data_IF_006372991080
#
_entry.id   IF_006372991080
#
_cell.length_a   1.000
_cell.length_b   1.000
_cell.length_c   1.000
_cell.angle_alpha   90.00
_cell.angle_beta   90.00
_cell.angle_gamma   90.00
#
_symmetry.space_group_name_H-M   'P 1'
#
loop_
_entity.id
_entity.type
_entity.pdbx_description
1 polymer ?
#
# COMPACT_ATOMS: atom_id res chain seq x y z
N UNK A 1 -8.42 -23.21 44.74
CA UNK A 1 -9.64 -22.69 43.81
C UNK A 1 -8.93 -21.11 43.77
N UNK A 2 -7.69 -21.03 42.62
CA UNK A 2 -7.09 -19.54 42.70
C UNK A 2 -6.48 -19.52 41.13
N UNK A 3 -6.91 -20.05 40.26
CA UNK A 3 -6.11 -20.31 38.63
C UNK A 3 -7.31 -19.95 37.27
N UNK A 4 -8.30 -19.14 37.77
CA UNK A 4 -8.93 -18.70 37.03
C UNK A 4 -9.01 -16.87 36.70
N UNK A 5 -8.21 -16.17 37.35
CA UNK A 5 -7.93 -15.21 37.33
C UNK A 5 -6.83 -14.67 36.26
N UNK A 6 -6.01 -15.16 35.37
CA UNK A 6 -5.30 -15.42 35.02
C UNK A 6 -5.93 -14.87 33.23
N UNK A 7 -6.60 -15.36 33.04
CA UNK A 7 -7.50 -15.78 31.68
C UNK A 7 -8.24 -14.38 31.28
N UNK A 8 -8.37 -13.76 32.12
CA UNK A 8 -8.98 -12.32 31.49
C UNK A 8 -8.00 -11.02 30.65
N UNK A 9 -6.65 -11.32 30.82
CA UNK A 9 -6.05 -10.82 30.03
C UNK A 9 -6.08 -10.57 28.56
N UNK A 10 -7.34 -11.51 28.48
CA UNK A 10 -7.84 -11.44 26.77
C UNK A 10 -7.94 -10.27 26.09
N UNK A 11 -7.04 -9.13 25.89
CA UNK A 11 -7.63 -8.40 24.45
C UNK A 11 -8.56 -7.50 24.63
N UNK A 12 -8.68 -6.87 25.79
CA UNK A 12 -9.71 -5.27 25.23
C UNK A 12 -9.09 -4.29 24.58
N UNK A 13 -9.13 -4.57 23.64
CA UNK A 13 -8.81 -3.73 22.22
C UNK A 13 -9.69 -2.33 22.09
N UNK A 14 -9.87 -1.57 23.25
CA UNK A 14 -10.34 -0.20 22.87
C UNK A 14 -9.75 0.39 21.87
N UNK A 15 -10.32 0.84 21.11
CA UNK A 15 -10.27 2.25 20.13
C UNK A 15 -10.83 3.30 20.35
N UNK A 16 -9.97 4.58 20.67
CA UNK A 16 -10.89 5.72 21.10
C UNK A 16 -12.04 6.28 19.54
N UNK A 17 -12.73 7.11 19.69
CA UNK A 17 -13.76 7.53 18.37
C UNK A 17 -12.62 8.20 17.08
N UNK A 18 -12.13 9.12 18.43
CA UNK A 18 -11.02 9.93 16.99
C UNK A 18 -10.02 8.79 16.21
N UNK A 19 -9.68 7.80 17.13
CA UNK A 19 -8.83 6.89 16.23
C UNK A 19 -9.37 6.16 15.09
N UNK A 20 -10.92 5.90 16.08
CA UNK A 20 -11.22 5.35 14.66
C UNK A 20 -11.87 5.65 13.49
N UNK A 21 -11.95 7.43 13.39
CA UNK A 21 -12.32 8.04 12.55
C UNK A 21 -10.73 8.20 11.41
N UNK A 22 -9.89 8.57 12.35
CA UNK A 22 -8.54 8.45 11.23
C UNK A 22 -8.47 7.22 10.82
N UNK A 23 -8.69 6.14 11.12
CA UNK A 23 -8.83 5.09 10.79
C UNK A 23 -9.78 4.82 9.10
N UNK A 24 -10.78 5.67 9.15
CA UNK A 24 -12.23 5.26 8.27
C UNK A 24 -11.16 6.55 7.40
N UNK A 25 -10.88 7.28 7.78
CA UNK A 25 -10.31 8.39 6.53
C UNK A 25 -8.79 7.21 5.83
N UNK A 26 -7.78 6.73 6.69
CA UNK A 26 -6.90 6.05 6.48
C UNK A 26 -7.28 5.27 5.55
N UNK A 27 -8.27 4.19 5.74
CA UNK A 27 -8.87 3.07 4.67
C UNK A 27 -9.71 3.73 3.35
N UNK A 28 -10.27 5.36 3.66
CA UNK A 28 -10.48 5.68 2.28
C UNK A 28 -9.57 6.08 1.39
N UNK A 29 -8.57 6.30 1.89
CA UNK A 29 -6.65 6.72 0.74
C UNK A 29 -6.40 5.65 0.54
N UNK A 30 -6.28 4.39 1.46
CA UNK A 30 -5.95 2.86 1.13
C UNK A 30 -6.19 2.73 -0.19
N UNK A 31 -7.99 2.54 -0.42
CA UNK A 31 -8.84 2.14 -1.47
C UNK A 31 -8.57 3.09 -2.54
N UNK A 32 -8.62 4.39 -1.89
CA UNK A 32 -8.00 5.64 -3.74
C UNK A 32 -7.24 5.66 -4.02
N UNK A 33 -5.47 5.15 -3.18
CA UNK A 33 -4.44 4.76 -3.97
C UNK A 33 -4.44 3.58 -4.51
N UNK A 34 -4.87 2.23 -3.97
CA UNK A 34 -4.86 0.97 -4.95
C UNK A 34 -5.72 0.97 -6.03
N UNK A 35 -7.01 2.39 -6.14
CA UNK A 35 -7.21 2.35 -7.56
C UNK A 35 -6.89 3.16 -8.31
N UNK A 36 -6.26 3.76 -8.27
CA UNK A 36 -5.11 4.94 -8.66
C UNK A 36 -4.16 4.50 -9.70
N UNK A 37 -3.51 3.25 -8.46
CA UNK A 37 -2.23 2.55 -9.26
C UNK A 37 -2.48 1.89 -10.08
N UNK A 38 -3.56 1.13 -10.21
CA UNK A 38 -4.10 0.15 -10.65
C UNK A 38 -4.58 0.61 -11.98
N UNK A 39 -5.53 1.89 -12.21
CA UNK A 39 -5.64 2.02 -13.20
C UNK A 39 -4.30 2.68 -14.04
N UNK A 40 -3.33 3.07 -13.45
CA UNK A 40 -1.95 3.30 -13.82
C UNK A 40 -0.83 2.52 -14.27
N UNK A 41 -1.59 0.64 -14.05
CA UNK A 41 -0.86 -0.64 -14.89
C UNK A 41 -1.74 -0.92 -15.73
N UNK A 42 -3.13 -0.66 -15.74
CA UNK A 42 -3.86 -0.86 -16.59
C UNK A 42 -3.41 0.04 -17.82
N UNK A 43 -3.64 1.27 -18.06
CA UNK A 43 -3.01 2.26 -18.98
C UNK A 43 -1.35 2.08 -19.17
N UNK A 44 -0.90 1.45 -18.40
CA UNK A 44 1.03 0.89 -18.80
C UNK A 44 0.65 -0.46 -20.02
N UNK A 45 -0.05 -1.18 -19.66
CA UNK A 45 -0.28 -2.66 -20.04
C UNK A 45 -1.28 -2.00 -21.38
N UNK A 46 -1.91 -1.10 -21.81
CA UNK A 46 -2.49 -0.60 -23.06
C UNK A 46 -4.48 -1.19 -22.62
N UNK A 47 -4.42 -1.36 -21.46
CA UNK A 47 -5.40 -2.26 -21.31
C UNK A 47 -6.89 -1.10 -21.05
N UNK A 48 -8.01 -1.35 -21.60
CA UNK A 48 -9.22 -0.39 -21.55
C UNK A 48 -10.05 -0.76 -19.66
N UNK A 49 -9.57 -1.88 -19.72
CA UNK A 49 -10.00 -1.78 -18.27
C UNK A 49 -8.93 -2.49 -16.91
N UNK A 50 -9.23 -1.90 -15.68
CA UNK A 50 -8.92 -2.87 -14.56
C UNK A 50 -8.67 -4.39 -14.13
N UNK A 51 -8.40 -4.94 -14.22
CA UNK A 51 -8.39 -6.53 -14.01
C UNK A 51 -7.89 -6.62 -12.69
N UNK A 52 -8.07 -8.28 -12.07
CA UNK A 52 -7.35 -8.30 -10.37
C UNK A 52 -5.68 -8.43 -11.39
N UNK A 53 -5.08 -8.64 -12.18
CA UNK A 53 -3.77 -8.90 -12.48
C UNK A 53 -3.18 -7.04 -12.31
N UNK A 54 -3.81 -6.33 -12.42
CA UNK A 54 -3.15 -5.16 -12.54
C UNK A 54 -3.24 -4.89 -11.47
N UNK A 55 -4.08 -4.85 -10.13
CA UNK A 55 -3.86 -4.61 -9.03
C UNK A 55 -2.80 -5.91 -8.18
N UNK A 56 -2.86 -6.71 -8.54
CA UNK A 56 -1.58 -7.94 -8.15
C UNK A 56 -0.33 -7.25 -8.30
N UNK A 57 -0.50 -6.45 -9.68
CA UNK A 57 1.33 -5.93 -9.56
C UNK A 57 1.95 -4.73 -8.96
N UNK A 58 0.17 -4.06 -8.81
CA UNK A 58 0.67 -2.98 -7.53
C UNK A 58 0.97 -3.17 -6.16
N UNK A 59 0.07 -4.14 -5.93
CA UNK A 59 -0.25 -4.47 -4.50
C UNK A 59 1.48 -4.66 -3.50
N UNK A 60 2.48 -5.28 -4.21
CA UNK A 60 3.98 -4.90 -3.28
C UNK A 60 4.20 -3.65 -3.29
N UNK A 61 3.70 -2.86 -4.27
CA UNK A 61 4.24 -1.02 -3.50
C UNK A 61 2.94 -0.66 -2.96
N UNK A 62 1.85 -0.91 -2.45
CA UNK A 62 0.92 -0.22 -2.03
C UNK A 62 0.76 -0.83 -0.42
N UNK A 63 1.27 -2.23 -0.42
CA UNK A 63 1.68 -2.92 1.30
C UNK A 63 3.07 -2.33 2.02
N UNK A 64 4.13 -1.67 0.80
CA UNK A 64 5.58 -1.40 1.61
C UNK A 64 6.38 -2.14 0.96
N UNK A 65 6.47 -3.17 0.46
CA UNK A 65 7.27 -3.97 -0.24
C UNK A 65 8.13 -3.74 -1.17
N UNK A 66 9.64 -4.41 -1.16
CA UNK A 66 10.73 -3.44 -1.33
C UNK A 66 10.75 -2.98 -2.76
N UNK A 67 9.92 -2.59 -3.46
CA UNK A 67 9.81 -2.06 -4.62
C UNK A 67 10.06 -0.27 -5.10
N UNK A 68 10.38 0.33 -3.64
CA UNK A 68 10.44 1.57 -3.81
C UNK A 68 11.89 1.89 -3.61
N UNK A 69 12.70 1.38 -4.13
CA UNK A 69 14.65 1.86 -4.36
C UNK A 69 14.92 1.59 -5.58
N UNK A 70 14.02 1.96 -6.34
CA UNK A 70 14.40 1.27 -7.81
C UNK A 70 14.44 3.10 -8.97
N UNK A 71 15.34 3.80 -8.22
CA UNK A 71 15.59 4.56 -9.12
C UNK A 71 16.46 4.17 -10.55
N UNK A 72 16.28 4.49 -11.81
CA UNK A 72 17.17 4.97 -12.47
C UNK A 72 17.00 6.22 -13.51
N UNK A 73 17.86 7.84 -12.81
CA UNK A 73 17.55 8.74 -13.68
C UNK A 73 18.26 9.64 -13.33
N UNK A 74 19.93 9.55 -13.74
CA UNK A 74 20.91 10.14 -14.17
C UNK A 74 21.63 9.90 -15.20
N UNK A 75 21.38 10.45 -16.60
CA UNK A 75 21.74 10.13 -17.46
C UNK A 75 22.62 11.50 -17.62
N UNK A 76 23.75 11.48 -17.48
CA UNK A 76 24.87 12.47 -17.50
C UNK A 76 25.71 12.12 -18.37
N UNK A 77 25.29 12.55 -19.83
CA UNK A 77 26.14 13.11 -20.78
C UNK A 77 27.65 12.60 -21.13
N UNK A 78 27.49 11.72 -21.96
CA UNK A 78 28.41 10.84 -22.99
C UNK A 78 28.70 12.16 -23.86
N UNK A 79 30.12 13.15 -23.91
CA UNK A 79 30.20 13.78 -24.47
C UNK A 79 31.11 12.86 -25.93
N UNK A 80 31.08 13.80 -27.11
CA UNK A 80 31.61 12.67 -27.78
C UNK A 80 32.91 12.59 -27.93
N UNK A 81 34.12 11.72 -28.46
CA UNK A 81 35.83 12.10 -28.73
C UNK A 81 35.77 13.19 -29.92
N UNK A 82 36.70 14.27 -29.25
CA UNK A 82 37.44 15.02 -30.75
C UNK A 82 38.91 14.52 -30.60
#
# INVERSE_FOLDING_TARGET
>A
MGEGALVTCSLHLAVSGDALLLLAELLKVFVVEATVRSIRQAQAEDLPTVDVEQLEKVLPQLVGGPGSRASPGLGVGGRPAG
#
